data_IF_569688740080
#
_entry.id   IF_569688740080
#
_cell.length_a   1.000
_cell.length_b   1.000
_cell.length_c   1.000
_cell.angle_alpha   90.00
_cell.angle_beta   90.00
_cell.angle_gamma   90.00
#
_symmetry.space_group_name_H-M   'P 1'
#
loop_
_entity.id
_entity.type
_entity.pdbx_description
1 polymer ?
#
# COMPACT_ATOMS: atom_id res chain seq x y z
N UNK A 1 -8.91 -6.94 6.32
CA UNK A 1 -7.66 -7.84 6.13
C UNK A 1 -7.55 -8.62 5.67
N UNK A 2 -8.45 -9.87 5.80
CA UNK A 2 -8.66 -10.82 4.74
C UNK A 2 -8.46 -11.47 4.20
N UNK A 3 -9.63 -10.58 2.98
CA UNK A 3 -9.91 -10.41 2.04
C UNK A 3 -8.50 -9.73 0.78
N UNK A 4 -8.03 -8.53 1.37
CA UNK A 4 -6.75 -8.12 1.21
C UNK A 4 -5.11 -9.08 0.60
N UNK A 5 -5.32 -10.02 2.43
CA UNK A 5 -4.39 -10.48 2.40
C UNK A 5 -4.35 -11.80 1.00
N UNK A 6 -6.27 -12.54 0.91
CA UNK A 6 -6.11 -13.68 -0.18
C UNK A 6 -6.31 -12.67 -1.26
N UNK A 7 -6.42 -11.70 -1.95
CA UNK A 7 -5.97 -10.90 -3.24
C UNK A 7 -4.45 -10.88 -3.26
N UNK A 8 -3.43 -10.46 -2.73
CA UNK A 8 -2.46 -10.26 -2.34
C UNK A 8 -1.85 -12.06 -2.57
N UNK A 9 -2.13 -12.88 -1.82
CA UNK A 9 -2.11 -14.63 -2.23
C UNK A 9 -1.76 -14.54 -3.40
N UNK A 10 -3.12 -14.29 -4.48
CA UNK A 10 -3.73 -14.85 -5.75
C UNK A 10 -3.37 -14.06 -6.59
N UNK A 11 -2.25 -13.07 -6.18
CA UNK A 11 -2.01 -11.60 -7.58
C UNK A 11 -2.63 -11.15 -7.79
N UNK A 12 -3.85 -10.94 -7.57
CA UNK A 12 -5.09 -9.56 -7.93
C UNK A 12 -5.23 -8.35 -7.25
N UNK A 13 -4.03 -8.30 -6.80
CA UNK A 13 -4.34 -7.12 -5.69
C UNK A 13 -3.40 -6.09 -6.65
N UNK A 14 -4.76 -4.98 -7.17
CA UNK A 14 -4.24 -4.02 -8.11
C UNK A 14 -4.83 -2.34 -7.25
N UNK A 15 -4.69 -1.70 -8.20
CA UNK A 15 -5.13 -0.62 -7.70
C UNK A 15 -6.80 -0.64 -7.72
N UNK A 16 -7.93 -0.63 -8.56
CA UNK A 16 -9.19 -0.85 -8.33
C UNK A 16 -9.37 -1.79 -6.90
N UNK A 17 -9.07 -2.81 -6.86
CA UNK A 17 -9.00 -3.79 -5.99
C UNK A 17 -8.49 -3.18 -4.43
N UNK A 18 -8.16 -2.39 -4.25
CA UNK A 18 -7.17 -2.00 -3.16
C UNK A 18 -7.94 -0.62 -2.68
N UNK A 19 -8.35 0.18 -3.50
CA UNK A 19 -9.25 1.18 -3.11
C UNK A 19 -10.98 0.93 -3.03
N UNK A 20 -11.40 -0.51 -3.43
CA UNK A 20 -12.66 -0.89 -3.08
C UNK A 20 -12.49 -1.31 -1.89
N UNK A 21 -11.20 -1.72 -1.45
CA UNK A 21 -11.05 -2.72 -0.05
C UNK A 21 -10.73 -1.70 0.77
N UNK A 22 -10.34 -0.14 0.79
CA UNK A 22 -9.85 0.37 1.88
C UNK A 22 -10.78 0.90 2.85
N UNK A 23 -10.71 0.41 3.83
CA UNK A 23 -11.41 1.12 5.24
C UNK A 23 -10.65 2.15 5.91
N UNK A 24 -11.21 2.86 6.72
CA UNK A 24 -10.38 3.52 7.53
C UNK A 24 -10.25 2.90 9.06
N UNK A 25 -10.65 2.13 9.61
CA UNK A 25 -10.21 0.94 10.57
C UNK A 25 -8.80 0.47 10.26
N UNK A 26 -8.20 0.69 8.87
CA UNK A 26 -6.67 -0.49 8.92
C UNK A 26 -5.44 0.54 9.02
N UNK A 27 -4.55 -0.13 10.18
CA UNK A 27 -3.43 0.44 10.64
C UNK A 27 -2.31 0.06 9.91
N UNK A 28 -2.64 -1.07 9.93
CA UNK A 28 -1.17 -1.74 8.61
C UNK A 28 -1.84 -2.30 7.65
N UNK A 29 -0.84 -1.94 6.95
CA UNK A 29 -1.36 -2.55 5.01
C UNK A 29 -0.16 -3.50 4.94
N UNK A 30 -0.01 -4.41 4.37
CA UNK A 30 0.81 -5.17 3.37
C UNK A 30 0.17 -5.36 1.79
N UNK A 31 1.07 -4.26 1.17
CA UNK A 31 1.29 -4.21 -0.53
C UNK A 31 2.52 -5.20 -0.63
N UNK A 32 2.81 -6.09 -0.09
CA UNK A 32 4.24 -6.62 -0.57
C UNK A 32 4.07 -7.61 -2.31
N UNK A 33 4.80 -7.09 -3.00
CA UNK A 33 4.57 -8.22 -4.14
C UNK A 33 3.04 -8.08 -5.05
N UNK A 34 2.73 -7.24 -4.87
CA UNK A 34 1.44 -6.46 -5.67
C UNK A 34 1.91 -5.64 -6.68
N UNK A 35 1.03 -5.52 -7.41
CA UNK A 35 0.23 -4.64 -8.74
C UNK A 35 -0.20 -3.11 -8.46
N UNK A 36 0.03 -2.73 -7.50
CA UNK A 36 -0.95 -1.40 -6.98
C UNK A 36 0.78 -0.40 -6.95
N UNK A 37 -0.54 0.38 -7.76
CA UNK A 37 0.75 1.69 -8.36
C UNK A 37 0.31 2.81 -7.10
N UNK A 38 1.17 3.58 -7.30
CA UNK A 38 1.24 5.14 -6.90
C UNK A 38 -0.06 5.65 -6.79
N UNK A 39 -1.27 5.23 -7.65
CA UNK A 39 -2.10 6.08 -7.52
C UNK A 39 -3.16 5.82 -6.75
N UNK A 40 -2.97 4.39 -6.42
CA UNK A 40 -3.79 3.57 -5.68
C UNK A 40 -3.85 3.37 -4.05
N UNK A 41 -2.48 4.02 -4.15
CA UNK A 41 -1.84 4.25 -2.56
C UNK A 41 -2.17 5.08 -2.21
N UNK A 42 -1.61 6.12 -3.12
CA UNK A 42 -2.87 8.04 -2.58
C UNK A 42 -4.20 8.22 -2.08
N UNK A 43 -4.82 6.97 -3.31
CA UNK A 43 -5.94 6.79 -3.02
C UNK A 43 -6.46 6.19 -1.71
N UNK A 44 -5.88 4.94 -1.18
CA UNK A 44 -5.99 4.47 0.15
C UNK A 44 -5.41 4.67 0.87
N UNK A 45 -4.55 5.79 1.03
CA UNK A 45 -4.46 6.57 2.20
C UNK A 45 -5.35 7.92 2.74
N UNK A 46 -5.92 8.38 1.43
CA UNK A 46 -6.80 9.14 1.59
C UNK A 46 -7.95 8.96 2.17
N UNK A 47 -8.64 7.87 2.51
CA UNK A 47 -9.40 7.10 3.00
C UNK A 47 -8.99 6.08 4.24
N UNK A 48 -8.11 5.75 4.34
CA UNK A 48 -7.39 5.03 5.91
C UNK A 48 -6.67 6.61 6.63
N UNK A 49 -7.05 6.83 7.35
CA UNK A 49 -7.04 8.16 8.33
C UNK A 49 -6.27 7.63 9.24
N UNK A 50 -6.10 5.81 9.76
CA UNK A 50 -5.77 5.66 10.92
C UNK A 50 -4.20 4.87 10.58
N UNK A 51 -3.80 5.19 8.98
CA UNK A 51 -2.49 3.86 8.62
C UNK A 51 -1.48 4.03 9.35
N UNK A 52 -0.88 3.31 10.20
CA UNK A 52 0.30 3.41 10.77
C UNK A 52 1.84 2.63 9.85
N UNK A 53 1.19 1.76 9.31
CA UNK A 53 2.42 1.34 8.47
C UNK A 53 2.14 0.87 7.19
N UNK A 54 3.11 0.89 6.33
CA UNK A 54 2.91 0.21 4.77
C UNK A 54 3.95 -0.93 4.48
N UNK A 55 3.70 -1.79 3.78
CA UNK A 55 4.76 -2.75 3.49
C UNK A 55 4.59 -2.45 1.63
N UNK A 56 5.63 -2.53 1.46
CA UNK A 56 5.58 -2.00 -0.20
C UNK A 56 6.85 -2.69 -0.85
N UNK A 57 7.03 -3.75 -0.14
CA UNK A 57 8.21 -4.43 -0.59
C UNK A 57 7.78 -5.23 -2.17
N UNK A 58 8.35 -5.39 -3.05
CA UNK A 58 8.67 -6.29 -4.04
C UNK A 58 7.47 -5.53 -5.38
N UNK A 59 7.26 -4.73 -5.01
CA UNK A 59 5.92 -3.65 -5.57
C UNK A 59 6.64 -3.45 -6.77
N UNK A 60 6.61 -3.53 -8.21
CA UNK A 60 7.47 -3.19 -9.11
C UNK A 60 6.82 -2.75 -9.82
N UNK A 61 5.45 -1.61 -9.56
CA UNK A 61 5.29 -0.72 -9.97
C UNK A 61 5.53 0.86 -8.99
N UNK A 62 5.46 0.71 -7.73
CA UNK A 62 6.11 1.58 -7.04
C UNK A 62 7.19 1.91 -6.85
N UNK A 63 7.52 2.44 -8.44
CA UNK A 63 9.37 2.40 -8.76
C UNK A 63 9.59 4.03 -8.22
N UNK A 64 8.47 4.97 -8.28
CA UNK A 64 8.78 6.82 -8.36
C UNK A 64 8.86 6.94 -6.96
N UNK A 65 7.59 6.58 -6.04
CA UNK A 65 7.32 7.42 -4.60
C UNK A 65 8.24 7.55 -3.62
N UNK A 66 9.28 6.38 -3.62
CA UNK A 66 10.10 6.60 -2.10
C UNK A 66 11.27 7.78 -2.39
N UNK A 67 12.08 8.16 -3.97
CA UNK A 67 12.73 9.56 -3.31
C UNK A 67 12.15 11.08 -3.58
N UNK A 68 10.98 10.98 -3.53
CA UNK A 68 10.17 12.53 -4.48
C UNK A 68 8.96 12.95 -3.76
N UNK A 69 8.44 12.61 -2.62
CA UNK A 69 6.78 12.65 -1.80
C UNK A 69 6.65 12.40 -0.65
N UNK A 70 7.65 12.53 0.40
CA UNK A 70 7.13 12.00 1.39
C UNK A 70 6.43 12.73 2.26
N UNK A 71 4.89 13.13 2.10
CA UNK A 71 4.31 13.41 3.45
C UNK A 71 2.78 12.43 3.10
N UNK A 72 3.32 11.34 3.86
CA UNK A 72 2.26 10.31 4.26
C UNK A 72 2.16 11.26 5.93
N UNK A 73 0.97 11.93 5.84
CA UNK A 73 0.75 12.35 7.33
C UNK A 73 0.70 11.48 8.42
N UNK A 74 1.46 12.25 9.60
CA UNK A 74 1.24 11.72 11.15
C UNK A 74 1.95 10.05 10.89
N UNK A 75 3.33 10.03 11.20
CA UNK A 75 3.95 8.85 11.90
C UNK A 75 4.27 7.41 11.19
N UNK A 76 3.48 7.74 9.88
CA UNK A 76 3.71 6.24 9.05
C UNK A 76 4.61 5.99 8.10
N UNK A 77 5.06 4.59 9.02
CA UNK A 77 5.92 3.94 8.41
C UNK A 77 6.32 3.10 7.15
N UNK A 78 6.81 3.34 6.50
CA UNK A 78 6.65 2.52 5.16
C UNK A 78 7.53 1.79 5.30
N UNK A 79 7.86 0.71 5.03
CA UNK A 79 8.62 -0.51 4.78
C UNK A 79 9.08 -1.04 3.10
N UNK A 80 10.00 -0.43 2.57
CA UNK A 80 10.65 -1.00 1.43
C UNK A 80 12.03 -1.39 1.61
N UNK A 81 11.91 -2.61 1.97
CA UNK A 81 13.50 -3.30 2.02
C UNK A 81 13.83 -3.36 0.69
N UNK A 82 14.75 -2.73 0.27
CA UNK A 82 15.49 -2.20 -1.28
C UNK A 82 16.02 -4.06 -1.61
N UNK A 83 15.65 -5.05 -2.11
CA UNK A 83 16.58 -6.17 -2.72
C UNK A 83 17.53 -4.96 -3.58
N UNK A 84 18.77 -5.32 -3.43
CA UNK A 84 19.50 -5.30 -4.28
C UNK A 84 20.21 -6.73 -4.72
#
# INVERSE_FOLDING_TARGET
>A
MALVAIARRRRLLNDDVIVALADSSWKILDLSGSEVSDFGLSQVVKTCKHLQAVDIRCCILIISFVEGFFVFRNNMHVRKDLLV
#
